data_IF_164725157027
#
_entry.id   IF_164725157027
#
_cell.length_a   1.000
_cell.length_b   1.000
_cell.length_c   1.000
_cell.angle_alpha   90.00
_cell.angle_beta   90.00
_cell.angle_gamma   90.00
#
_symmetry.space_group_name_H-M   'P 1'
#
loop_
_entity.id
_entity.type
_entity.pdbx_description
1 polymer ?
#
# COMPACT_ATOMS: atom_id res chain seq x y z
N UNK A 1 42.35 -19.48 -35.40
CA UNK A 1 41.26 -18.59 -35.48
C UNK A 1 41.43 -16.74 -35.82
N UNK A 2 41.01 -16.34 -36.36
CA UNK A 2 41.12 -14.58 -37.13
C UNK A 2 41.37 -14.18 -35.72
N UNK A 3 41.85 -12.73 -35.42
CA UNK A 3 41.92 -11.79 -35.05
C UNK A 3 40.67 -11.30 -34.50
N UNK A 4 39.56 -11.01 -35.55
CA UNK A 4 38.54 -10.19 -35.77
C UNK A 4 37.35 -11.59 -35.00
N UNK A 5 37.12 -12.56 -35.67
CA UNK A 5 36.48 -13.90 -35.09
C UNK A 5 36.29 -13.65 -33.33
N UNK A 6 37.91 -13.55 -33.16
CA UNK A 6 38.33 -14.19 -31.65
C UNK A 6 37.39 -12.42 -30.79
N UNK A 7 37.66 -11.25 -31.22
CA UNK A 7 37.03 -10.19 -31.11
C UNK A 7 35.63 -9.92 -31.23
N UNK A 8 34.83 -10.70 -32.08
CA UNK A 8 33.06 -10.76 -32.29
C UNK A 8 32.50 -11.61 -31.34
N UNK A 9 33.62 -12.83 -30.78
CA UNK A 9 32.92 -13.99 -30.16
C UNK A 9 33.41 -13.27 -28.47
N UNK A 10 34.03 -12.69 -28.28
CA UNK A 10 34.52 -11.72 -26.77
C UNK A 10 33.13 -10.58 -26.71
N UNK A 11 32.44 -9.82 -27.94
CA UNK A 11 31.78 -8.91 -28.15
C UNK A 11 30.30 -9.53 -27.63
N UNK A 12 30.14 -10.65 -28.42
CA UNK A 12 28.87 -11.63 -27.85
C UNK A 12 28.89 -12.18 -27.02
N UNK A 13 30.03 -12.83 -26.14
CA UNK A 13 30.04 -13.19 -24.59
C UNK A 13 29.87 -11.95 -23.71
N UNK A 14 30.17 -11.19 -24.20
CA UNK A 14 30.28 -9.64 -23.19
C UNK A 14 28.65 -9.58 -22.96
N UNK A 15 28.11 -9.05 -24.38
CA UNK A 15 26.54 -8.64 -24.63
C UNK A 15 25.45 -9.82 -23.69
N UNK A 16 26.03 -10.74 -24.04
CA UNK A 16 25.05 -11.90 -23.31
C UNK A 16 25.37 -11.89 -22.21
N UNK A 17 26.08 -11.74 -20.87
CA UNK A 17 26.18 -11.30 -19.87
C UNK A 17 25.43 -10.64 -19.26
N UNK A 18 25.75 -9.16 -19.53
CA UNK A 18 24.83 -8.18 -19.13
C UNK A 18 23.36 -8.02 -19.64
N UNK A 19 22.57 -8.94 -20.86
CA UNK A 19 21.46 -8.93 -20.54
C UNK A 19 20.74 -10.45 -19.59
N UNK A 20 21.69 -10.82 -18.82
CA UNK A 20 21.13 -12.08 -18.05
C UNK A 20 21.36 -11.20 -16.65
N UNK A 21 21.89 -9.88 -16.47
CA UNK A 21 21.63 -9.38 -15.40
C UNK A 21 20.12 -8.36 -15.43
N UNK A 22 19.46 -8.15 -16.65
CA UNK A 22 17.48 -7.94 -16.31
C UNK A 22 17.02 -8.65 -15.59
N UNK A 23 17.03 -9.02 -14.39
CA UNK A 23 16.27 -9.35 -13.27
C UNK A 23 15.03 -7.99 -13.02
N UNK A 24 14.45 -8.48 -13.35
CA UNK A 24 13.23 -6.98 -13.18
C UNK A 24 13.13 -7.92 -11.42
N UNK A 25 13.46 -6.79 -10.68
CA UNK A 25 13.01 -6.97 -8.99
C UNK A 25 11.11 -7.24 -8.82
N UNK A 26 10.53 -7.89 -8.12
CA UNK A 26 9.46 -8.17 -8.23
C UNK A 26 8.57 -7.01 -7.15
N UNK A 27 7.65 -6.34 -7.65
CA UNK A 27 7.27 -5.34 -6.88
C UNK A 27 6.36 -5.54 -6.21
N UNK A 28 5.97 -5.42 -4.82
CA UNK A 28 5.48 -5.39 -3.90
C UNK A 28 4.35 -4.23 -3.30
N UNK A 29 3.27 -4.14 -3.20
CA UNK A 29 2.49 -3.29 -2.75
C UNK A 29 1.95 -3.86 -1.21
N UNK A 30 2.43 -2.20 -0.55
CA UNK A 30 2.06 -2.66 1.02
C UNK A 30 0.71 -1.44 1.32
N UNK A 31 -0.16 -2.73 1.91
CA UNK A 31 -1.38 -2.10 1.80
C UNK A 31 -1.51 -2.97 3.67
N UNK A 32 -2.14 -1.38 4.76
CA UNK A 32 -2.96 -1.72 5.83
C UNK A 32 -4.72 -1.20 6.05
N UNK A 33 -4.99 -2.68 6.55
CA UNK A 33 -6.35 -2.77 7.14
C UNK A 33 -6.96 -1.75 8.16
N UNK A 34 -7.96 -1.63 8.37
CA UNK A 34 -8.56 -1.08 9.81
C UNK A 34 -8.04 0.15 10.25
N UNK A 35 -7.78 1.25 9.30
CA UNK A 35 -7.73 2.58 9.45
C UNK A 35 -8.83 2.77 9.42
N UNK A 36 -9.19 4.31 10.24
CA UNK A 36 -7.95 4.82 11.04
C UNK A 36 -8.08 3.79 12.55
N UNK A 37 -6.82 3.66 12.78
CA UNK A 37 -6.54 3.03 14.18
C UNK A 37 -6.64 3.66 15.17
N UNK A 38 -7.54 2.83 16.10
CA UNK A 38 -7.89 3.22 17.72
C UNK A 38 -6.14 3.74 18.61
N UNK A 39 -6.22 5.08 19.31
CA UNK A 39 -5.93 4.97 20.20
C UNK A 39 -5.10 3.11 21.54
N UNK A 40 -4.25 3.43 21.87
CA UNK A 40 -4.06 2.13 23.26
C UNK A 40 -3.21 2.54 24.07
N UNK A 41 -3.32 2.03 25.10
CA UNK A 41 -2.05 2.47 26.28
C UNK A 41 -0.85 2.75 26.08
N UNK A 42 -0.21 2.70 24.88
CA UNK A 42 0.47 3.04 24.90
C UNK A 42 0.87 4.36 23.56
N UNK A 43 0.36 4.39 22.58
CA UNK A 43 0.16 5.46 21.43
C UNK A 43 -0.78 5.58 21.25
N UNK A 44 -1.58 7.14 21.16
CA UNK A 44 -2.44 7.83 20.51
C UNK A 44 -2.60 6.99 19.11
N UNK A 45 -4.59 7.04 18.82
CA UNK A 45 -4.13 6.89 17.21
C UNK A 45 -3.88 8.05 16.24
N UNK A 46 -3.23 9.18 16.45
CA UNK A 46 -2.32 10.41 16.18
C UNK A 46 -0.57 9.60 15.87
N UNK A 47 -0.27 9.15 16.99
CA UNK A 47 1.00 9.03 16.94
C UNK A 47 0.86 7.61 16.29
N UNK A 48 0.68 6.74 15.95
CA UNK A 48 0.16 5.24 15.40
C UNK A 48 0.47 5.94 13.94
N UNK A 49 -0.53 6.85 13.54
CA UNK A 49 -0.68 7.54 12.16
C UNK A 49 0.68 7.87 11.83
N UNK A 50 1.22 9.02 12.65
CA UNK A 50 2.80 9.76 12.23
C UNK A 50 3.63 8.97 12.11
N UNK A 51 3.91 8.04 13.26
CA UNK A 51 5.32 6.90 13.34
C UNK A 51 5.18 6.23 11.84
N UNK A 52 3.46 5.34 11.29
CA UNK A 52 3.33 4.67 10.18
C UNK A 52 3.92 5.83 8.66
N UNK A 53 3.85 6.66 8.76
CA UNK A 53 3.82 7.46 7.60
C UNK A 53 5.38 7.94 7.33
N UNK A 54 5.97 8.29 8.89
CA UNK A 54 7.21 8.83 9.12
C UNK A 54 8.22 7.51 8.86
N UNK A 55 7.89 6.41 8.88
CA UNK A 55 8.52 4.72 8.48
C UNK A 55 8.58 4.39 7.24
N UNK A 56 7.32 4.22 6.56
CA UNK A 56 7.26 4.66 5.23
C UNK A 56 8.07 5.30 4.55
N UNK A 57 8.17 6.49 4.74
CA UNK A 57 8.53 7.59 4.27
C UNK A 57 10.25 7.60 4.24
N UNK A 58 11.19 7.11 5.69
CA UNK A 58 12.28 6.72 5.76
C UNK A 58 12.75 5.67 5.12
N UNK A 59 11.89 4.71 4.44
CA UNK A 59 12.25 3.65 3.78
C UNK A 59 11.88 3.71 2.22
N UNK A 60 11.29 4.76 1.68
CA UNK A 60 11.69 4.74 0.30
C UNK A 60 10.63 4.23 -0.01
N UNK A 61 9.18 3.69 0.82
CA UNK A 61 7.84 3.91 0.35
C UNK A 61 7.29 5.22 -0.01
N UNK A 62 7.25 4.84 -1.54
CA UNK A 62 6.34 6.01 -1.93
C UNK A 62 4.87 6.25 -2.06
N UNK A 63 4.49 4.33 -2.47
CA UNK A 63 3.01 4.29 -2.37
C UNK A 63 2.82 3.10 -1.40
N UNK A 64 1.38 3.74 -0.76
CA UNK A 64 0.83 2.25 0.14
C UNK A 64 -0.84 2.84 -0.13
N UNK A 65 -1.03 1.70 0.12
CA UNK A 65 -3.21 2.03 0.37
C UNK A 65 -3.44 1.64 1.71
N UNK A 66 -3.71 2.43 2.24
CA UNK A 66 -4.61 1.98 3.83
C UNK A 66 -6.22 1.92 3.25
N UNK A 67 -6.92 0.32 3.61
CA UNK A 67 -8.07 0.21 3.75
C UNK A 67 -8.87 1.10 5.16
N UNK A 68 -10.15 1.59 4.77
CA UNK A 68 -10.58 2.49 6.13
C UNK A 68 -11.98 1.52 6.56
N UNK A 69 -11.86 1.73 7.47
CA UNK A 69 -13.16 1.02 8.44
C UNK A 69 -13.92 2.12 8.77
N UNK A 70 -14.89 2.42 8.02
CA UNK A 70 -15.94 3.76 8.30
C UNK A 70 -16.55 3.87 9.50
N UNK A 71 -16.79 2.72 10.28
CA UNK A 71 -17.35 2.71 11.42
C UNK A 71 -16.52 3.64 12.17
N UNK A 72 -15.40 3.31 12.31
CA UNK A 72 -14.06 3.91 12.89
C UNK A 72 -13.56 5.57 12.80
N UNK A 73 -14.23 5.94 11.69
CA UNK A 73 -14.07 7.66 11.09
C UNK A 73 -14.96 7.99 12.00
N UNK A 74 -14.41 8.78 12.49
CA UNK A 74 -15.10 10.70 13.36
C UNK A 74 -14.30 11.88 13.04
N UNK A 75 -14.40 13.19 13.68
CA UNK A 75 -13.53 14.18 13.19
C UNK A 75 -12.27 14.14 13.37
N UNK A 76 -11.83 13.66 14.45
CA UNK A 76 -10.58 13.59 14.83
C UNK A 76 -9.62 12.55 14.14
N UNK A 77 -10.17 11.54 13.39
CA UNK A 77 -9.71 10.29 12.79
C UNK A 77 -9.72 11.28 11.55
N UNK A 78 -10.80 11.79 11.05
CA UNK A 78 -10.64 12.33 9.85
C UNK A 78 -9.17 13.08 9.27
N UNK A 79 -9.07 13.53 10.15
CA UNK A 79 -7.63 14.76 9.92
C UNK A 79 -6.52 13.91 9.78
N UNK A 80 -6.73 12.26 10.19
CA UNK A 80 -5.60 11.26 10.10
C UNK A 80 -5.58 10.65 8.76
N UNK A 81 -6.91 10.35 8.41
CA UNK A 81 -7.03 10.01 6.83
C UNK A 81 -6.27 10.96 6.08
N UNK A 82 -6.56 12.08 6.34
CA UNK A 82 -6.17 13.78 5.47
C UNK A 82 -4.80 13.46 5.47
N UNK A 83 -4.11 13.13 6.77
CA UNK A 83 -2.70 12.74 6.90
C UNK A 83 -1.80 11.75 5.69
N UNK A 84 -2.25 10.43 5.57
CA UNK A 84 -2.09 9.93 4.53
C UNK A 84 -2.19 10.05 2.96
N UNK A 85 -3.16 11.06 2.95
CA UNK A 85 -3.28 11.25 1.87
C UNK A 85 -2.37 12.13 1.09
N UNK A 86 -2.01 13.30 2.48
CA UNK A 86 -1.32 14.55 2.43
C UNK A 86 0.34 13.67 2.02
N UNK A 87 0.71 12.61 2.91
CA UNK A 87 1.83 11.61 2.24
C UNK A 87 1.99 11.18 1.32
N UNK A 88 0.77 11.44 0.28
CA UNK A 88 1.00 10.50 -1.34
C UNK A 88 0.67 9.17 -1.20
N UNK A 89 -0.02 8.56 0.04
CA UNK A 89 -0.06 7.31 0.58
C UNK A 89 -2.07 7.59 -0.29
N UNK A 90 -2.82 6.52 -0.61
CA UNK A 90 -4.33 6.09 -1.37
C UNK A 90 -4.62 5.53 0.32
N UNK A 91 -6.52 5.78 -0.06
CA UNK A 91 -6.89 5.59 0.88
C UNK A 91 -8.07 4.51 -0.33
N UNK A 92 -8.34 3.05 0.46
CA UNK A 92 -9.46 2.29 0.01
C UNK A 92 -10.52 1.89 0.80
N UNK A 93 -11.50 1.20 0.39
CA UNK A 93 -13.10 1.13 1.08
C UNK A 93 -12.47 -0.79 1.88
N UNK A 94 -12.87 -0.70 3.50
CA UNK A 94 -12.78 -2.12 3.81
C UNK A 94 -13.84 -2.10 4.83
N UNK A 95 -15.07 -1.38 3.99
CA UNK A 95 -16.55 -1.40 4.54
C UNK A 95 -17.03 -0.50 5.83
N UNK A 96 -18.17 -0.52 6.42
CA UNK A 96 -18.56 0.13 7.41
C UNK A 96 -18.28 -0.34 8.95
N UNK A 97 -19.20 -1.51 8.80
CA UNK A 97 -18.96 -2.09 10.00
C UNK A 97 -18.45 -3.78 10.25
N UNK A 98 -17.57 -3.43 9.12
CA UNK A 98 -15.98 -4.63 9.34
C UNK A 98 -17.09 -6.06 9.28
N UNK A 99 -18.19 -6.24 8.81
CA UNK A 99 -18.71 -7.55 8.73
C UNK A 99 -18.31 -8.40 7.81
N UNK A 100 -18.11 -10.18 8.19
CA UNK A 100 -17.83 -10.79 7.50
C UNK A 100 -18.73 -11.21 6.12
N UNK A 101 -18.33 -10.86 5.07
CA UNK A 101 -18.87 -11.06 3.63
C UNK A 101 -19.91 -12.22 3.70
N UNK A 102 -19.02 -13.54 4.15
CA UNK A 102 -19.33 -14.60 4.00
C UNK A 102 -20.83 -15.01 5.01
N UNK A 103 -21.16 -13.88 5.82
CA UNK A 103 -21.93 -14.12 6.89
C UNK A 103 -23.19 -13.12 6.53
N UNK A 104 -23.53 -12.41 6.03
CA UNK A 104 -24.27 -11.47 5.72
C UNK A 104 -24.85 -11.62 3.89
N UNK A 105 -26.22 -10.58 3.71
CA UNK A 105 -26.10 -10.90 2.85
C UNK A 105 -25.78 -10.22 1.41
N UNK A 106 -25.84 -10.29 0.24
CA UNK A 106 -25.50 -9.32 -1.29
C UNK A 106 -25.68 -7.62 -0.56
N UNK A 107 -27.09 -7.53 -0.26
CA UNK A 107 -27.59 -6.34 -0.40
C UNK A 107 -27.12 -5.95 1.20
N UNK A 108 -27.20 -6.44 2.06
CA UNK A 108 -26.29 -5.77 3.26
C UNK A 108 -25.02 -5.95 3.22
N UNK A 109 -23.88 -6.42 2.11
CA UNK A 109 -22.65 -6.12 2.41
C UNK A 109 -22.50 -4.47 1.44
N UNK A 110 -23.76 -4.65 0.05
CA UNK A 110 -23.18 -3.44 -0.75
C UNK A 110 -23.61 -2.15 -0.22
N UNK A 111 -24.82 -2.34 0.64
CA UNK A 111 -24.65 -1.41 1.67
C UNK A 111 -24.06 -0.94 2.75
N UNK A 112 -23.14 -2.04 2.97
CA UNK A 112 -22.15 -1.81 3.98
C UNK A 112 -21.16 -1.03 2.85
N UNK A 113 -20.64 -1.36 2.50
CA UNK A 113 -19.52 -0.87 1.47
C UNK A 113 -19.87 0.86 1.49
N UNK A 114 -20.83 0.98 0.33
CA UNK A 114 -21.75 2.29 -0.11
C UNK A 114 -21.26 3.12 1.29
N UNK A 115 -21.51 2.98 2.46
CA UNK A 115 -21.57 3.78 3.53
C UNK A 115 -20.21 4.34 3.98
N UNK A 116 -19.43 3.42 4.01
CA UNK A 116 -17.37 3.64 3.55
C UNK A 116 -17.66 4.40 2.51
N UNK A 117 -17.77 4.41 1.05
CA UNK A 117 -17.85 4.87 0.18
C UNK A 117 -17.90 6.68 0.13
N UNK A 118 -19.16 6.60 0.97
CA UNK A 118 -19.73 7.90 1.02
C UNK A 118 -19.00 8.90 2.34
N UNK A 119 -18.09 7.84 3.34
CA UNK A 119 -17.36 8.65 4.32
C UNK A 119 -15.63 9.14 3.35
N UNK A 120 -15.41 9.08 2.17
CA UNK A 120 -14.28 8.76 1.65
C UNK A 120 -13.70 10.07 0.86
#
# INVERSE_FOLDING_TARGET
MNRTLLLLYKLMTMVGLFWSMSAFPGEIALTFDDVPLPGGNVMSGKEKTQRIIQQLKNRGVNEALFYVTGKNVDEESSDRLSDYVNAGFYLANHSYAHKSANKVSVDDILVDAYRTHLTL
#
